data_IF_181189171707
#
_entry.id   IF_181189171707
#
_cell.length_a   1.000
_cell.length_b   1.000
_cell.length_c   1.000
_cell.angle_alpha   90.00
_cell.angle_beta   90.00
_cell.angle_gamma   90.00
#
_symmetry.space_group_name_H-M   'P 1'
#
loop_
_entity.id
_entity.type
_entity.pdbx_description
1 polymer ?
#
# COMPACT_ATOMS: atom_id res chain seq x y z
N UNK A 1 0.44 18.97 34.84
CA UNK A 1 -1.21 17.76 35.28
C UNK A 1 -1.30 17.59 33.64
N UNK A 2 -0.71 18.55 32.23
CA UNK A 2 -0.68 17.86 31.24
C UNK A 2 0.65 16.82 30.71
N UNK A 3 0.94 16.86 31.40
CA UNK A 3 2.54 16.07 31.20
C UNK A 3 2.36 14.35 31.78
N UNK A 4 1.48 14.33 33.03
CA UNK A 4 0.87 13.14 33.13
C UNK A 4 0.18 12.40 32.58
N UNK A 5 -0.67 12.84 32.10
CA UNK A 5 -2.04 12.18 31.71
C UNK A 5 -0.89 11.46 29.68
N UNK A 6 0.00 12.78 29.25
CA UNK A 6 0.51 11.45 28.42
C UNK A 6 1.38 10.73 28.45
N UNK A 7 2.11 10.53 29.60
CA UNK A 7 2.78 9.30 30.07
C UNK A 7 1.95 8.00 30.38
N UNK A 8 0.66 8.36 31.12
CA UNK A 8 -0.43 7.24 31.21
C UNK A 8 -0.35 6.66 29.97
N UNK A 9 -1.22 7.38 28.73
CA UNK A 9 -1.90 6.88 27.74
C UNK A 9 -0.67 5.90 27.00
N UNK A 10 0.84 6.20 26.65
CA UNK A 10 1.62 5.57 26.38
C UNK A 10 2.06 4.41 27.18
N UNK A 11 1.86 4.28 28.61
CA UNK A 11 2.35 3.05 29.27
C UNK A 11 1.16 2.37 29.40
N UNK A 12 -0.13 3.01 28.92
CA UNK A 12 -1.28 1.93 29.32
C UNK A 12 -1.65 1.07 27.49
N UNK A 13 -1.38 1.58 26.45
CA UNK A 13 -0.81 1.01 25.13
C UNK A 13 -0.03 0.00 25.22
N UNK A 14 1.37 -0.17 25.75
CA UNK A 14 2.06 -1.02 26.04
C UNK A 14 1.84 -1.92 27.25
N UNK A 15 1.43 -1.90 28.13
CA UNK A 15 0.71 -2.61 29.28
C UNK A 15 -0.21 -3.76 28.80
N UNK A 16 -1.04 -3.05 27.87
CA UNK A 16 -2.19 -3.76 27.61
C UNK A 16 -1.24 -4.79 26.52
N UNK A 17 -0.70 -4.55 25.75
CA UNK A 17 -0.18 -5.37 24.77
C UNK A 17 0.83 -6.60 25.81
N UNK A 18 1.06 -6.17 27.12
CA UNK A 18 1.94 -6.97 27.74
C UNK A 18 0.92 -8.17 28.12
N UNK A 19 -0.13 -7.52 28.77
CA UNK A 19 -1.51 -8.33 29.32
C UNK A 19 -1.56 -9.57 28.47
N UNK A 20 -2.10 -9.54 27.06
CA UNK A 20 -2.31 -10.22 26.56
C UNK A 20 -1.55 -11.32 25.76
N UNK A 21 0.07 -11.32 25.79
CA UNK A 21 0.78 -12.19 25.96
C UNK A 21 0.56 -13.24 26.44
N UNK A 22 0.27 -12.93 28.17
CA UNK A 22 0.63 -14.04 29.53
C UNK A 22 -0.18 -15.41 29.15
N UNK A 23 -1.23 -15.37 28.47
CA UNK A 23 -2.42 -16.46 28.38
C UNK A 23 -2.25 -17.74 27.17
N UNK A 24 -1.04 -18.02 26.39
CA UNK A 24 -0.56 -18.76 25.17
C UNK A 24 0.83 -19.43 25.91
N UNK A 25 1.25 -19.60 26.95
CA UNK A 25 1.95 -20.90 27.26
C UNK A 25 1.31 -22.17 27.37
N UNK A 26 1.21 -22.81 26.01
CA UNK A 26 1.00 -24.08 26.08
C UNK A 26 2.51 -24.83 25.37
N UNK A 27 2.83 -25.61 26.19
CA UNK A 27 4.26 -26.76 25.85
C UNK A 27 4.34 -27.10 24.88
N UNK A 28 5.52 -27.17 23.75
CA UNK A 28 6.06 -28.16 23.04
C UNK A 28 7.03 -28.43 22.94
N UNK A 29 7.38 -29.87 23.22
CA UNK A 29 8.83 -30.15 23.26
C UNK A 29 10.05 -30.02 22.41
N UNK A 30 10.94 -30.31 22.85
CA UNK A 30 12.29 -30.35 21.48
C UNK A 30 12.62 -31.26 20.68
N UNK A 31 13.06 -30.80 19.63
CA UNK A 31 13.32 -31.74 18.66
C UNK A 31 14.64 -30.91 17.95
N UNK A 32 15.94 -31.63 18.12
CA UNK A 32 16.89 -30.84 18.23
C UNK A 32 17.48 -31.58 16.32
N UNK A 33 17.70 -31.05 15.42
CA UNK A 33 18.38 -31.46 14.35
C UNK A 33 19.28 -30.46 13.58
N UNK A 34 20.92 -30.74 13.48
CA UNK A 34 22.03 -30.12 13.62
C UNK A 34 22.44 -30.24 11.84
N UNK A 35 22.16 -28.95 11.07
CA UNK A 35 22.49 -29.08 10.08
C UNK A 35 23.94 -28.30 9.36
N UNK A 36 24.67 -28.91 9.54
CA UNK A 36 26.27 -28.19 8.75
C UNK A 36 26.20 -27.15 7.70
N UNK A 37 27.17 -26.28 8.25
CA UNK A 37 27.83 -25.29 7.14
C UNK A 37 28.88 -26.33 5.81
N UNK A 38 28.60 -25.58 4.74
CA UNK A 38 28.75 -25.07 3.44
C UNK A 38 29.51 -23.94 3.36
N UNK A 39 30.55 -24.11 3.58
CA UNK A 39 31.65 -23.38 2.75
C UNK A 39 32.20 -23.18 1.04
N UNK A 40 31.47 -21.78 0.73
CA UNK A 40 31.99 -20.91 -0.82
C UNK A 40 32.56 -19.97 -0.77
N UNK A 41 33.49 -19.69 -0.79
CA UNK A 41 34.73 -19.13 -1.98
C UNK A 41 34.41 -18.06 -2.89
N UNK A 42 34.49 -16.55 -2.49
CA UNK A 42 34.94 -15.35 -2.72
C UNK A 42 35.31 -15.61 -4.64
N UNK A 43 34.84 -14.67 -5.42
CA UNK A 43 35.30 -14.81 -6.63
C UNK A 43 35.27 -13.36 -7.31
N UNK A 44 36.36 -12.49 -6.59
CA UNK A 44 36.51 -11.01 -6.90
C UNK A 44 36.37 -10.38 -8.34
N UNK A 45 35.48 -9.41 -8.78
CA UNK A 45 36.17 -8.26 -10.21
C UNK A 45 36.00 -6.73 -9.62
N UNK A 46 37.08 -6.69 -10.55
CA UNK A 46 38.12 -5.11 -10.31
C UNK A 46 36.83 -3.73 -10.64
N UNK A 47 37.03 -2.78 -9.91
CA UNK A 47 36.80 -1.36 -10.41
C UNK A 47 37.65 -1.34 -11.98
N UNK A 48 37.31 -0.83 -12.68
CA UNK A 48 37.42 0.30 -13.34
C UNK A 48 36.80 1.39 -13.54
N UNK A 49 37.64 2.65 -12.92
CA UNK A 49 37.01 3.55 -13.01
C UNK A 49 37.70 4.10 -14.34
N UNK A 50 36.56 4.77 -15.24
CA UNK A 50 37.20 5.81 -16.22
C UNK A 50 35.87 6.89 -16.50
N UNK A 51 36.47 7.97 -16.29
CA UNK A 51 35.99 9.43 -16.29
C UNK A 51 35.84 9.81 -17.95
N UNK A 52 34.67 9.97 -18.64
CA UNK A 52 34.63 11.18 -19.18
C UNK A 52 33.74 11.55 -19.81
N UNK A 53 33.57 13.25 -20.07
CA UNK A 53 32.34 13.74 -19.97
C UNK A 53 32.25 14.26 -21.61
N UNK A 54 30.88 13.27 -21.67
CA UNK A 54 30.31 13.90 -23.15
C UNK A 54 28.51 14.35 -23.21
N UNK A 55 29.02 15.35 -22.93
CA UNK A 55 27.59 16.15 -23.36
C UNK A 55 26.95 16.06 -24.75
N UNK A 56 27.01 14.76 -24.94
CA UNK A 56 25.92 14.42 -26.20
C UNK A 56 24.52 14.59 -26.07
N UNK A 57 24.21 16.35 -26.82
CA UNK A 57 23.07 16.82 -27.04
C UNK A 57 22.21 15.50 -28.26
N UNK A 58 21.52 14.65 -27.69
CA UNK A 58 20.36 13.96 -28.07
C UNK A 58 19.56 15.01 -29.36
N UNK A 59 20.11 14.98 -30.69
CA UNK A 59 19.69 15.41 -31.52
C UNK A 59 18.73 14.52 -31.73
N UNK A 60 17.13 14.38 -31.50
CA UNK A 60 16.17 13.86 -32.51
C UNK A 60 16.33 13.94 -33.48
N UNK A 61 16.49 12.80 -34.11
CA UNK A 61 16.05 13.01 -35.51
C UNK A 61 14.95 13.65 -36.11
N UNK A 62 14.71 14.83 -36.53
CA UNK A 62 13.86 15.66 -37.41
C UNK A 62 13.05 14.59 -38.56
N UNK A 63 12.50 14.24 -38.08
CA UNK A 63 11.05 14.18 -39.16
C UNK A 63 11.40 13.61 -40.71
N UNK A 64 11.03 12.20 -41.03
CA UNK A 64 10.48 12.15 -42.37
C UNK A 64 9.45 11.77 -42.00
N UNK A 65 8.03 12.90 -41.72
CA UNK A 65 7.11 13.10 -41.75
C UNK A 65 6.38 12.51 -43.56
N UNK A 66 5.90 11.13 -43.39
CA UNK A 66 5.05 11.01 -44.61
C UNK A 66 4.02 11.88 -45.19
N UNK A 67 4.20 12.25 -46.31
CA UNK A 67 3.45 13.31 -46.75
C UNK A 67 2.02 13.08 -46.35
N UNK A 68 1.44 13.90 -45.34
CA UNK A 68 -0.11 14.08 -44.61
C UNK A 68 -0.18 12.88 -42.99
N UNK A 69 0.90 12.64 -43.13
CA UNK A 69 0.91 12.51 -41.49
C UNK A 69 1.49 13.53 -40.82
N UNK A 70 0.90 14.08 -39.70
CA UNK A 70 1.54 14.55 -38.30
C UNK A 70 1.70 13.73 -37.26
N UNK A 71 3.05 13.68 -36.37
CA UNK A 71 2.90 13.23 -35.36
C UNK A 71 2.86 14.13 -34.06
N UNK A 72 2.04 14.21 -33.31
CA UNK A 72 1.83 14.96 -31.75
C UNK A 72 1.91 13.84 -30.74
N UNK A 73 3.91 14.34 -30.64
CA UNK A 73 4.44 13.62 -29.64
C UNK A 73 3.55 13.48 -28.10
N UNK A 74 3.55 12.39 -27.74
CA UNK A 74 2.85 12.26 -26.22
C UNK A 74 4.13 13.19 -25.48
N UNK A 75 3.66 14.04 -24.77
CA UNK A 75 4.42 14.77 -23.96
C UNK A 75 3.75 13.15 -22.68
N UNK A 76 4.38 12.20 -23.00
CA UNK A 76 4.23 10.92 -21.92
C UNK A 76 5.30 12.18 -20.68
N UNK A 77 4.84 12.92 -19.54
CA UNK A 77 5.57 12.97 -18.31
C UNK A 77 6.14 12.42 -18.11
N UNK A 78 7.35 11.93 -18.39
CA UNK A 78 8.46 11.20 -17.69
C UNK A 78 8.32 11.83 -16.29
N UNK A 79 7.47 11.15 -15.59
CA UNK A 79 7.63 12.07 -13.90
C UNK A 79 9.12 11.85 -13.33
N UNK A 80 9.79 12.56 -12.98
CA UNK A 80 10.93 12.75 -12.82
C UNK A 80 10.50 12.04 -11.18
N UNK A 81 11.61 11.16 -10.79
CA UNK A 81 11.55 10.57 -9.67
C UNK A 81 12.69 11.39 -8.52
N UNK A 82 13.04 11.28 -7.21
CA UNK A 82 13.86 11.96 -6.25
C UNK A 82 14.23 11.14 -5.26
N UNK A 83 15.43 10.46 -4.49
CA UNK A 83 15.37 9.76 -3.66
C UNK A 83 15.30 10.52 -2.45
N UNK A 84 13.98 10.08 -1.47
CA UNK A 84 14.25 10.63 0.11
C UNK A 84 14.70 9.78 0.49
N UNK A 85 15.38 10.93 1.48
CA UNK A 85 16.34 9.70 2.74
C UNK A 85 15.97 10.70 4.38
N UNK A 86 15.75 9.64 5.27
CA UNK A 86 15.55 10.30 6.49
C UNK A 86 16.31 9.38 7.66
N UNK A 87 16.27 9.47 9.08
CA UNK A 87 16.68 8.34 9.86
C UNK A 87 16.41 6.92 9.73
N UNK A 88 14.85 6.83 9.60
CA UNK A 88 14.61 5.86 9.52
C UNK A 88 14.36 5.21 8.53
N UNK A 89 14.29 5.67 7.08
CA UNK A 89 13.78 4.82 6.03
C UNK A 89 14.31 6.01 4.79
N UNK A 90 14.61 5.16 3.68
CA UNK A 90 14.73 5.84 2.46
C UNK A 90 13.61 5.26 1.29
N UNK A 91 13.37 6.26 0.35
CA UNK A 91 12.19 5.77 -0.93
C UNK A 91 12.52 6.68 -1.96
N UNK A 92 12.20 6.15 -2.85
CA UNK A 92 12.47 7.06 -4.18
C UNK A 92 10.87 7.46 -4.22
N UNK A 93 10.61 8.65 -4.43
CA UNK A 93 9.64 9.56 -4.36
C UNK A 93 9.25 10.31 -5.98
N UNK A 94 7.70 10.62 -6.53
CA UNK A 94 7.93 11.51 -7.62
C UNK A 94 8.63 12.91 -7.31
N UNK A 95 9.23 13.65 -8.26
CA UNK A 95 9.93 14.99 -7.77
C UNK A 95 8.94 16.07 -7.42
N UNK A 96 9.27 16.47 -6.34
CA UNK A 96 8.35 17.93 -5.14
C UNK A 96 7.45 17.36 -5.00
N UNK A 97 6.95 15.59 -4.71
CA UNK A 97 6.32 15.30 -3.54
C UNK A 97 6.08 15.62 -2.06
N UNK A 98 5.57 15.49 -1.31
CA UNK A 98 5.95 15.68 0.19
C UNK A 98 5.63 14.17 0.69
N UNK A 99 6.38 13.87 1.71
CA UNK A 99 6.77 12.74 2.44
C UNK A 99 6.22 12.89 3.87
N UNK A 100 5.13 12.68 4.67
CA UNK A 100 5.47 12.60 6.15
C UNK A 100 4.81 11.41 6.83
N UNK A 101 5.80 10.90 8.01
CA UNK A 101 5.63 9.94 8.76
C UNK A 101 5.32 10.28 10.27
N UNK A 102 4.17 9.27 11.00
CA UNK A 102 4.37 9.45 12.39
C UNK A 102 4.09 7.90 12.97
N UNK A 103 3.92 7.96 14.17
CA UNK A 103 4.15 6.61 14.81
C UNK A 103 5.71 6.30 15.68
N UNK A 104 5.63 4.96 16.19
CA UNK A 104 7.00 4.69 16.15
C UNK A 104 7.09 3.12 16.55
N UNK A 105 8.36 2.88 16.33
CA UNK A 105 8.19 1.34 15.74
C UNK A 105 7.63 0.26 15.09
N UNK A 106 6.79 -0.39 15.33
CA UNK A 106 5.78 -1.20 14.41
C UNK A 106 4.36 -0.55 14.17
N UNK A 107 4.40 0.50 14.69
CA UNK A 107 2.94 1.01 14.56
C UNK A 107 3.15 2.84 13.40
N UNK A 108 4.49 2.32 13.08
CA UNK A 108 5.24 3.76 11.83
C UNK A 108 4.13 3.35 10.35
N UNK A 109 4.13 4.89 10.11
CA UNK A 109 3.36 4.88 9.11
C UNK A 109 4.24 6.36 8.36
N UNK A 110 3.87 5.87 6.80
CA UNK A 110 4.21 7.37 5.82
C UNK A 110 3.28 7.37 4.65
N UNK A 111 3.14 8.97 4.58
CA UNK A 111 2.41 8.89 3.24
C UNK A 111 3.06 10.02 2.90
N UNK A 112 3.26 9.30 1.33
CA UNK A 112 3.74 10.68 0.06
C UNK A 112 3.02 10.96 -0.78
N UNK A 113 2.69 11.94 -0.76
CA UNK A 113 1.70 12.62 -1.54
C UNK A 113 1.69 14.07 -2.58
N UNK A 114 1.05 13.85 -3.59
CA UNK A 114 1.63 15.49 -4.18
C UNK A 114 0.67 16.59 -3.91
N UNK A 115 1.31 17.83 -3.32
CA UNK A 115 0.45 18.85 -2.71
C UNK A 115 -0.34 19.11 -3.62
N UNK A 116 -0.50 19.43 -4.32
CA UNK A 116 -1.34 19.73 -6.00
C UNK A 116 -2.70 19.26 -6.18
N UNK A 117 -2.61 17.49 -5.84
CA UNK A 117 -3.34 16.75 -6.14
C UNK A 117 -3.66 15.49 -4.58
N UNK A 118 -3.40 15.90 -3.63
CA UNK A 118 -3.76 14.88 -2.74
C UNK A 118 -3.66 13.38 -2.89
N UNK A 119 -4.96 12.88 -3.48
CA UNK A 119 -4.97 11.87 -3.64
C UNK A 119 -4.38 11.05 -4.60
N UNK A 120 -3.26 11.47 -5.50
CA UNK A 120 -2.14 11.16 -5.65
C UNK A 120 -0.87 10.75 -4.16
N UNK A 121 -1.16 9.32 -4.36
CA UNK A 121 -0.04 9.28 -3.01
C UNK A 121 -0.10 7.50 -2.74
N UNK A 122 1.37 7.46 -1.89
CA UNK A 122 1.45 6.29 -1.29
C UNK A 122 1.37 6.06 0.04
N UNK A 123 0.71 5.10 0.38
CA UNK A 123 0.68 4.96 1.96
C UNK A 123 1.16 3.56 2.88
N UNK A 124 1.20 3.76 3.55
CA UNK A 124 2.16 2.56 4.78
C UNK A 124 1.98 2.78 5.64
N UNK A 125 1.12 1.76 6.55
CA UNK A 125 1.12 1.55 7.96
C UNK A 125 1.31 0.36 8.02
N UNK A 126 2.58 -0.04 8.92
CA UNK A 126 3.04 -1.39 9.65
C UNK A 126 2.02 -2.25 10.93
N UNK A 127 1.66 -2.12 11.51
CA UNK A 127 0.20 -2.05 11.78
C UNK A 127 -0.40 -1.38 12.16
N UNK A 128 -1.78 -1.77 12.23
CA UNK A 128 -3.40 -1.23 13.28
C UNK A 128 -3.29 -2.56 14.22
N UNK A 129 -4.05 -1.92 15.09
CA UNK A 129 -4.13 -2.47 16.61
C UNK A 129 -5.32 -2.72 17.03
N UNK A 130 -6.15 -3.11 17.89
CA UNK A 130 -7.50 -2.68 19.08
C UNK A 130 -8.54 -2.73 17.78
N UNK A 131 -8.63 -3.49 16.74
CA UNK A 131 -9.38 -3.74 16.14
C UNK A 131 -11.12 -4.77 16.40
N UNK A 132 -11.84 -4.39 17.26
CA UNK A 132 -12.46 -5.04 18.02
C UNK A 132 -13.50 -6.22 17.85
N UNK A 133 -13.29 -7.40 17.53
CA UNK A 133 -14.50 -8.52 17.13
C UNK A 133 -16.00 -8.52 16.97
N UNK A 134 -16.33 -7.67 17.98
CA UNK A 134 -17.50 -7.46 17.86
C UNK A 134 -18.24 -5.98 18.15
N UNK A 135 -19.16 -5.39 18.63
CA UNK A 135 -20.17 -4.23 19.52
C UNK A 135 -20.34 -4.74 20.52
N UNK A 136 -20.83 -5.85 21.10
CA UNK A 136 -20.87 -6.74 22.22
C UNK A 136 -19.55 -6.42 23.00
N UNK A 137 -18.84 -7.00 22.63
CA UNK A 137 -17.20 -6.75 22.87
C UNK A 137 -16.84 -5.30 23.01
N UNK A 138 -16.94 -4.49 22.51
CA UNK A 138 -17.20 -2.73 22.44
C UNK A 138 -17.65 -2.41 24.13
N UNK A 139 -19.58 -2.63 23.83
CA UNK A 139 -20.05 -2.80 24.90
C UNK A 139 -19.36 -2.78 26.40
N UNK A 140 -19.06 -4.09 25.92
CA UNK A 140 -18.34 -4.56 27.51
C UNK A 140 -16.95 -4.14 27.98
N UNK A 141 -16.22 -3.72 27.11
CA UNK A 141 -15.30 -2.54 27.50
C UNK A 141 -15.56 -1.23 27.72
N UNK A 142 -16.73 -0.56 27.50
CA UNK A 142 -17.43 0.27 28.11
C UNK A 142 -17.94 0.33 29.41
N UNK A 143 -18.53 -0.88 29.49
CA UNK A 143 -19.00 -1.25 30.91
C UNK A 143 -17.57 -1.31 31.91
N UNK A 144 -16.46 -1.67 31.42
CA UNK A 144 -15.57 -2.13 32.10
C UNK A 144 -14.98 -0.30 32.75
N UNK A 145 -15.06 -0.15 31.72
CA UNK A 145 -14.82 1.43 31.99
C UNK A 145 -15.11 2.65 32.59
N UNK A 146 -16.63 2.06 32.98
CA UNK A 146 -18.01 3.00 33.51
C UNK A 146 -17.42 2.04 35.15
N UNK A 147 -17.17 1.05 34.74
CA UNK A 147 -17.00 0.44 36.12
C UNK A 147 -15.57 1.14 37.20
N UNK A 148 -14.88 1.73 36.79
CA UNK A 148 -13.51 2.73 37.01
C UNK A 148 -12.67 1.57 36.37
N UNK A 149 -12.38 0.70 35.68
CA UNK A 149 -11.33 -0.17 35.16
C UNK A 149 -10.59 1.22 33.95
N UNK A 150 -9.61 1.98 34.05
CA UNK A 150 -8.82 2.93 33.36
C UNK A 150 -8.30 2.15 32.45
N UNK A 151 -8.04 1.22 33.02
CA UNK A 151 -7.69 -0.07 31.80
C UNK A 151 -8.14 0.04 30.03
N UNK A 152 -9.60 -0.01 30.67
CA UNK A 152 -10.60 -0.43 29.41
C UNK A 152 -10.27 1.28 28.88
N UNK A 153 -10.35 2.15 29.19
CA UNK A 153 -10.45 3.00 28.19
C UNK A 153 -9.80 3.25 26.56
N UNK A 154 -8.94 2.14 26.50
CA UNK A 154 -8.21 1.96 25.07
C UNK A 154 -9.54 1.01 24.29
N UNK A 155 -9.74 0.02 24.88
CA UNK A 155 -10.80 -0.70 24.00
C UNK A 155 -12.59 -0.17 23.89
N UNK A 156 -12.74 0.63 24.77
CA UNK A 156 -13.99 1.24 25.29
C UNK A 156 -13.61 2.23 24.06
N UNK A 157 -12.88 2.61 23.63
CA UNK A 157 -13.28 3.55 22.64
C UNK A 157 -12.73 2.67 20.86
N UNK A 158 -12.07 1.75 20.86
CA UNK A 158 -11.61 0.96 19.83
C UNK A 158 -12.27 0.87 18.24
N UNK A 159 -12.53 0.92 17.71
CA UNK A 159 -13.18 0.87 16.50
C UNK A 159 -13.95 -0.71 15.92
N UNK A 160 -14.78 -1.03 16.02
CA UNK A 160 -15.43 -2.36 15.78
C UNK A 160 -14.99 -3.21 14.24
N UNK A 161 -14.27 -4.15 14.00
CA UNK A 161 -14.13 -4.82 12.55
C UNK A 161 -14.72 -5.62 12.74
N UNK A 162 -16.31 -5.82 11.75
CA UNK A 162 -17.00 -6.81 12.25
C UNK A 162 -16.83 -8.01 10.85
N UNK A 163 -16.41 -7.48 9.67
CA UNK A 163 -15.64 -8.42 8.64
C UNK A 163 -14.44 -8.17 8.66
N UNK A 164 -13.29 -9.39 9.20
CA UNK A 164 -11.68 -9.28 9.57
C UNK A 164 -11.32 -9.56 8.12
N UNK A 165 -11.49 -8.57 7.24
CA UNK A 165 -10.80 -8.08 5.87
C UNK A 165 -10.12 -7.53 5.55
N UNK A 166 -9.45 -7.50 4.44
CA UNK A 166 -8.67 -5.97 4.28
C UNK A 166 -9.39 -5.03 3.45
N UNK A 167 -11.07 -5.21 3.23
CA UNK A 167 -11.74 -4.78 2.83
C UNK A 167 -12.85 -4.27 3.73
N UNK A 168 -12.98 -5.07 5.04
CA UNK A 168 -13.59 -4.77 6.14
C UNK A 168 -12.68 -3.95 7.09
N UNK A 169 -11.41 -3.99 6.99
CA UNK A 169 -10.84 -2.77 7.87
C UNK A 169 -10.50 -1.16 6.76
N UNK A 170 -10.25 -1.49 5.19
CA UNK A 170 -10.50 -0.20 5.02
C UNK A 170 -12.18 0.53 4.95
N UNK A 171 -13.37 -0.12 4.79
CA UNK A 171 -14.10 0.55 5.28
C UNK A 171 -14.52 0.80 6.53
N UNK A 172 -13.68 0.49 7.35
CA UNK A 172 -13.92 1.34 9.28
C UNK A 172 -12.14 2.16 9.23
N UNK A 173 -11.55 2.53 8.11
CA UNK A 173 -10.13 2.98 8.27
C UNK A 173 -10.54 4.38 8.44
N UNK A 174 -11.21 5.14 8.49
CA UNK A 174 -11.18 6.36 9.14
C UNK A 174 -11.47 6.51 10.12
N UNK A 175 -12.49 5.84 11.11
CA UNK A 175 -12.75 5.54 12.30
C UNK A 175 -11.40 5.34 13.15
N UNK A 176 -10.73 4.22 12.31
CA UNK A 176 -9.43 3.57 12.92
C UNK A 176 -8.34 4.81 13.27
N UNK A 177 -8.25 6.06 12.13
CA UNK A 177 -7.66 6.86 11.87
C UNK A 177 -7.48 7.88 13.24
N UNK A 178 -9.08 7.99 13.67
CA UNK A 178 -9.58 9.09 14.37
C UNK A 178 -9.19 8.79 15.66
N UNK A 179 -9.26 7.20 15.53
CA UNK A 179 -9.26 6.17 17.30
C UNK A 179 -7.89 6.60 17.44
N UNK A 180 -6.53 6.01 16.10
CA UNK A 180 -5.42 6.12 16.88
C UNK A 180 -5.05 6.92 17.24
N UNK A 181 -5.10 8.35 15.97
CA UNK A 181 -4.67 9.92 16.66
C UNK A 181 -4.99 10.62 17.79
N UNK A 182 -6.26 10.13 18.41
CA UNK A 182 -6.98 10.55 19.55
C UNK A 182 -5.77 9.81 20.87
N UNK A 183 -5.94 8.32 20.95
CA UNK A 183 -4.92 7.67 22.02
C UNK A 183 -3.23 7.72 21.66
N UNK A 184 -2.52 7.46 20.28
CA UNK A 184 -1.94 7.66 20.44
C UNK A 184 -0.69 8.85 19.74
N UNK A 185 0.24 9.50 20.66
CA UNK A 185 0.51 10.90 20.98
C UNK A 185 1.87 11.05 19.81
N UNK A 186 2.35 9.44 19.47
CA UNK A 186 3.36 9.48 18.59
C UNK A 186 2.50 10.23 16.83
N UNK A 187 1.63 10.16 16.97
CA UNK A 187 0.61 10.26 15.54
C UNK A 187 0.00 12.01 15.61
N UNK A 188 1.25 12.88 16.75
CA UNK A 188 0.73 14.24 16.66
C UNK A 188 1.63 14.85 15.34
N UNK A 189 0.22 15.69 14.50
CA UNK A 189 0.90 16.66 13.73
C UNK A 189 1.22 15.79 12.20
N UNK A 190 1.17 14.59 12.30
CA UNK A 190 0.38 13.53 11.14
C UNK A 190 -0.86 13.20 10.76
N UNK A 191 -1.09 13.61 9.52
CA UNK A 191 -2.51 12.99 8.83
C UNK A 191 -2.60 12.10 7.80
N UNK A 192 -3.28 11.32 8.54
CA UNK A 192 -3.85 10.44 7.93
C UNK A 192 -4.14 10.17 6.30
N UNK A 193 -4.23 9.92 5.41
CA UNK A 193 -5.19 9.98 4.32
C UNK A 193 -6.63 9.01 4.73
N UNK A 194 -7.63 9.55 4.05
CA UNK A 194 -9.24 9.29 4.25
C UNK A 194 -9.46 8.34 2.95
N UNK A 195 -10.06 7.57 3.15
CA UNK A 195 -10.49 6.30 2.09
C UNK A 195 -11.82 6.17 2.49
N UNK A 196 -13.04 7.14 2.25
CA UNK A 196 -14.33 7.30 2.98
C UNK A 196 -15.36 7.14 1.35
N UNK A 197 -16.06 6.21 1.95
CA UNK A 197 -17.20 5.40 0.75
C UNK A 197 -16.25 4.49 -0.09
N UNK A 198 -15.70 3.95 0.79
CA UNK A 198 -14.86 2.49 0.62
C UNK A 198 -15.60 1.84 -0.63
N UNK A 199 -15.19 1.39 -1.89
CA UNK A 199 -16.36 0.59 -2.55
C UNK A 199 -15.34 -0.53 -3.27
N UNK A 200 -15.07 -1.64 -2.87
CA UNK A 200 -14.04 -3.00 -4.34
C UNK A 200 -14.77 -3.01 -5.20
N UNK A 201 -13.93 -2.92 -6.47
CA UNK A 201 -13.96 -3.04 -7.62
C UNK A 201 -13.49 -4.30 -8.26
N UNK A 202 -12.64 -4.67 -7.67
CA UNK A 202 -12.06 -6.41 -7.67
C UNK A 202 -11.25 -6.37 -6.67
N UNK A 203 -10.96 -8.04 -6.36
CA UNK A 203 -10.15 -8.95 -5.54
C UNK A 203 -9.31 -9.31 -6.10
N UNK A 204 -8.35 -9.27 -5.93
CA UNK A 204 -6.63 -10.30 -5.90
C UNK A 204 -6.34 -11.33 -5.48
N UNK A 205 -6.15 -12.39 -5.77
CA UNK A 205 -4.94 -13.50 -5.22
C UNK A 205 -3.79 -13.15 -4.66
N UNK A 206 -3.37 -12.83 -3.68
CA UNK A 206 -2.20 -11.92 -3.19
C UNK A 206 -1.88 -13.42 -2.22
N UNK A 207 -0.98 -13.56 -2.36
CA UNK A 207 0.44 -14.69 -0.98
C UNK A 207 0.53 -13.43 -0.20
N UNK A 208 0.12 -12.63 0.92
CA UNK A 208 1.03 -12.41 1.78
C UNK A 208 2.36 -12.94 2.41
N UNK A 209 2.59 -13.86 2.38
CA UNK A 209 3.04 -14.38 3.27
C UNK A 209 3.05 -14.43 4.58
N UNK A 210 1.89 -14.22 4.91
CA UNK A 210 1.46 -13.91 6.73
C UNK A 210 0.57 -15.07 6.81
N UNK A 211 0.77 -16.00 7.33
CA UNK A 211 -0.06 -17.20 7.75
C UNK A 211 -0.61 -16.76 8.93
N UNK A 212 -2.51 -17.21 8.83
CA UNK A 212 -3.57 -17.29 9.68
C UNK A 212 -3.76 -15.61 8.85
N UNK A 213 -3.41 -14.96 8.13
CA UNK A 213 -4.40 -13.59 7.72
C UNK A 213 -5.63 -14.22 7.08
N UNK A 214 -6.66 -13.10 7.52
CA UNK A 214 -7.87 -13.15 7.42
C UNK A 214 -8.58 -12.68 5.69
N UNK A 215 -9.24 -13.31 5.01
CA UNK A 215 -9.93 -12.64 3.77
C UNK A 215 -8.43 -12.65 2.74
N UNK A 216 -9.00 -12.05 1.61
CA UNK A 216 -8.40 -11.76 0.44
C UNK A 216 -7.59 -10.45 1.05
N UNK A 217 -6.11 -10.30 0.45
CA UNK A 217 -5.07 -9.32 0.94
C UNK A 217 -4.76 -8.06 -0.35
N UNK A 218 -5.33 -7.84 -1.25
CA UNK A 218 -5.44 -7.14 -2.32
C UNK A 218 -6.23 -7.13 -3.16
N UNK A 219 -7.10 -5.72 -3.24
CA UNK A 219 -8.22 -5.13 -3.53
C UNK A 219 -7.97 -4.15 -4.68
N UNK A 220 -8.58 -3.57 -5.44
CA UNK A 220 -9.07 -2.30 -6.16
C UNK A 220 -10.39 -2.02 -5.62
N UNK A 221 -10.67 -0.59 -5.24
CA UNK A 221 -11.44 0.23 -4.56
C UNK A 221 -11.61 1.39 -5.33
N UNK A 222 -12.76 1.93 -5.23
CA UNK A 222 -12.90 3.24 -5.33
C UNK A 222 -13.04 3.78 -4.00
N UNK A 223 -13.04 5.22 -3.98
CA UNK A 223 -13.22 6.26 -2.58
C UNK A 223 -13.28 7.08 -2.56
N UNK A 224 -13.81 7.91 -1.82
CA UNK A 224 -13.70 9.33 -1.50
C UNK A 224 -12.88 10.28 -0.32
N UNK A 225 -12.05 11.10 -0.88
CA UNK A 225 -11.30 12.03 0.13
C UNK A 225 -11.89 13.55 -0.05
N UNK A 226 -12.57 14.14 0.87
CA UNK A 226 -13.17 15.19 0.58
C UNK A 226 -13.91 15.69 -0.12
N UNK A 227 -14.71 14.74 -0.32
CA UNK A 227 -15.87 15.02 -1.36
C UNK A 227 -14.85 14.77 -2.89
N UNK A 228 -13.28 14.54 -3.32
CA UNK A 228 -13.21 13.97 -4.65
C UNK A 228 -13.22 12.70 -4.39
N UNK A 229 -13.55 12.11 -6.00
CA UNK A 229 -13.32 10.51 -6.32
C UNK A 229 -11.58 10.38 -6.22
N UNK A 230 -11.77 8.86 -5.54
CA UNK A 230 -10.40 8.17 -6.43
C UNK A 230 -10.31 6.93 -6.48
N UNK A 231 -9.18 6.19 -6.64
CA UNK A 231 -9.23 4.86 -6.93
C UNK A 231 -7.43 4.29 -6.43
N UNK A 232 -7.72 3.11 -6.23
CA UNK A 232 -6.58 2.87 -5.76
C UNK A 232 -6.17 1.22 -5.50
N UNK A 233 -4.94 0.55 -5.01
CA UNK A 233 -5.12 -0.41 -5.07
C UNK A 233 -4.65 -0.46 -3.51
N UNK A 234 -4.89 -1.43 -2.44
CA UNK A 234 -5.11 -1.41 -1.49
C UNK A 234 -4.43 -2.77 -0.94
N UNK A 235 -3.70 -2.57 0.19
CA UNK A 235 -3.54 -4.53 0.99
C UNK A 235 -3.58 -4.12 2.43
N UNK A 236 -3.83 -5.16 3.11
CA UNK A 236 -3.72 -5.40 4.38
C UNK A 236 -3.74 -6.69 4.79
N UNK A 237 -2.71 -7.00 5.86
CA UNK A 237 -2.88 -8.74 6.54
C UNK A 237 -4.19 -8.23 8.20
N UNK A 238 -5.08 -9.21 8.13
CA UNK A 238 -5.90 -9.29 8.85
C UNK A 238 -5.69 -10.65 9.84
N UNK A 239 -5.41 -10.76 10.71
CA UNK A 239 -4.65 -11.73 11.86
C UNK A 239 -6.03 -11.22 12.81
N UNK A 240 -6.83 -12.65 13.51
CA UNK A 240 -7.19 -12.24 14.56
C UNK A 240 -5.66 -12.81 15.59
N UNK A 241 -6.30 -11.98 16.71
CA UNK A 241 -5.09 -11.60 17.86
C UNK A 241 -5.97 -12.70 19.02
N UNK A 242 -7.16 -13.29 18.83
CA UNK A 242 -7.84 -14.27 20.11
C UNK A 242 -8.81 -13.44 20.30
N UNK A 243 -9.39 -14.65 21.26
CA UNK A 243 -10.71 -14.64 21.94
C UNK A 243 -10.32 -14.15 23.56
N UNK A 244 -11.05 -12.93 24.39
CA UNK A 244 -11.02 -13.38 25.80
C UNK A 244 -12.52 -12.57 26.27
N UNK A 245 -12.52 -13.87 27.19
CA UNK A 245 -13.81 -13.68 27.88
C UNK A 245 -13.88 -12.26 29.14
N UNK A 246 -14.94 -11.21 29.05
CA UNK A 246 -14.42 -9.82 29.93
C UNK A 246 -16.11 -9.89 29.94
N UNK A 247 -16.12 -8.85 31.48
CA UNK A 247 -17.55 -9.00 32.19
C UNK A 247 -18.03 -7.83 30.97
N UNK A 248 -19.87 -8.16 31.07
CA UNK A 248 -20.30 -7.26 30.00
C UNK A 248 -21.66 -6.67 30.93
N UNK A 249 -22.01 -6.51 31.95
CA UNK A 249 -22.51 -6.53 32.92
C UNK A 249 -23.35 -7.53 34.17
N UNK A 250 -24.60 -6.60 34.68
CA UNK A 250 -25.28 -7.70 35.17
C UNK A 250 -26.63 -8.08 35.11
N UNK A 251 -27.36 -9.35 35.25
CA UNK A 251 -28.42 -9.65 34.59
C UNK A 251 -29.17 -10.48 36.02
N UNK A 252 -29.94 -9.38 37.12
CA UNK A 252 -29.98 -9.70 38.05
C UNK A 252 -28.19 -9.91 39.12
N UNK A 253 -28.30 -11.32 39.57
CA UNK A 253 -26.99 -11.89 39.80
C UNK A 253 -25.98 -12.03 38.96
N UNK A 254 -26.46 -12.55 37.78
CA UNK A 254 -25.32 -13.17 36.87
C UNK A 254 -24.82 -11.81 36.39
N UNK A 255 -23.53 -12.65 35.87
CA UNK A 255 -22.30 -11.62 35.15
C UNK A 255 -22.76 -11.92 33.97
N UNK A 256 -22.89 -11.01 32.92
CA UNK A 256 -23.14 -11.48 31.54
C UNK A 256 -21.52 -11.60 31.25
N UNK A 257 -20.91 -11.96 30.29
CA UNK A 257 -19.54 -12.18 29.79
C UNK A 257 -19.84 -11.72 28.14
N UNK A 258 -18.38 -11.04 27.54
CA UNK A 258 -19.07 -10.97 25.85
C UNK A 258 -17.24 -11.04 25.78
N UNK A 259 -17.03 -11.18 24.18
CA UNK A 259 -16.13 -11.62 23.77
C UNK A 259 -15.34 -10.30 23.66
N UNK A 260 -13.64 -10.06 24.63
CA UNK A 260 -13.45 -8.69 24.23
C UNK A 260 -12.26 -8.93 23.45
N UNK A 261 -12.04 -9.64 22.85
CA UNK A 261 -10.57 -10.15 21.60
C UNK A 261 -10.94 -8.94 20.44
N UNK A 262 -9.84 -8.80 20.00
CA UNK A 262 -9.71 -8.21 18.87
C UNK A 262 -8.85 -8.46 17.18
N UNK A 263 -8.88 -7.95 16.29
CA UNK A 263 -8.22 -8.38 15.15
C UNK A 263 -7.04 -7.27 15.23
N UNK A 264 -5.49 -7.32 14.33
CA UNK A 264 -4.68 -6.88 14.36
C UNK A 264 -4.91 -6.66 12.39
N UNK A 265 -4.65 -5.85 11.62
CA UNK A 265 -3.66 -5.35 10.25
C UNK A 265 -2.41 -5.17 10.19
N UNK A 266 -1.69 -5.72 9.75
CA UNK A 266 -0.09 -5.62 9.31
C UNK A 266 -0.37 -5.43 7.56
N UNK A 267 1.25 -4.51 7.41
CA UNK A 267 1.49 -4.00 6.11
C UNK A 267 0.36 -3.28 5.12
N UNK A 268 -0.02 -2.99 5.57
CA UNK A 268 -1.34 -1.70 5.32
C UNK A 268 -0.47 -0.73 4.70
N UNK A 269 -1.33 -0.90 3.23
CA UNK A 269 -0.53 -0.28 2.13
C UNK A 269 -1.63 0.32 1.17
N UNK A 270 -1.69 1.36 0.31
CA UNK A 270 -2.77 2.00 -0.60
C UNK A 270 -1.93 2.80 -1.76
N UNK A 271 -2.07 2.58 -2.68
CA UNK A 271 -1.41 3.60 -4.08
C UNK A 271 -2.78 4.10 -4.30
N UNK A 272 -2.72 5.26 -4.68
CA UNK A 272 -4.26 5.92 -5.06
C UNK A 272 -4.05 7.12 -6.02
N UNK A 273 -4.77 7.24 -6.60
CA UNK A 273 -4.64 8.98 -7.44
C UNK A 273 -6.07 8.83 -7.50
N UNK A 274 -6.25 10.27 -8.07
CA UNK A 274 -7.95 10.71 -8.79
C UNK A 274 -8.38 9.92 -9.51
N UNK A 275 -9.66 9.05 -9.60
CA UNK A 275 -10.27 8.00 -10.04
C UNK A 275 -9.99 8.48 -11.82
N UNK A 276 -10.05 9.34 -12.14
CA UNK A 276 -10.02 9.71 -13.95
C UNK A 276 -8.20 9.39 -14.31
N UNK A 277 -7.35 9.59 -13.26
CA UNK A 277 -6.00 9.14 -13.60
C UNK A 277 -5.02 7.89 -13.11
N UNK A 278 -6.01 7.47 -12.12
CA UNK A 278 -5.33 6.40 -11.47
C UNK A 278 -4.28 5.41 -11.84
N UNK A 279 -4.87 4.82 -13.43
CA UNK A 279 -4.15 4.60 -14.79
C UNK A 279 -2.46 4.86 -15.01
N UNK A 280 -2.52 6.27 -14.70
CA UNK A 280 -0.74 6.82 -15.56
C UNK A 280 -0.28 7.00 -14.44
N UNK A 281 -1.05 6.81 -12.99
CA UNK A 281 0.38 6.55 -11.97
C UNK A 281 0.57 5.27 -10.87
N UNK A 282 -0.59 4.22 -11.31
CA UNK A 282 -0.17 3.95 -11.08
C UNK A 282 1.07 2.58 -10.72
N UNK A 283 1.85 2.35 -11.93
CA UNK A 283 2.95 1.67 -12.76
C UNK A 283 4.21 2.35 -11.32
N UNK A 284 3.97 3.91 -11.78
CA UNK A 284 5.07 4.88 -10.81
C UNK A 284 5.17 4.54 -9.41
N UNK A 285 3.99 4.77 -8.91
CA UNK A 285 4.26 4.87 -7.16
C UNK A 285 4.11 3.51 -6.87
N UNK A 286 3.69 2.07 -7.74
CA UNK A 286 4.16 0.96 -7.39
C UNK A 286 5.76 0.74 -7.41
N UNK A 287 6.18 1.00 -8.53
CA UNK A 287 7.60 1.36 -8.46
C UNK A 287 8.32 2.16 -7.64
N UNK A 288 8.02 3.05 -6.87
CA UNK A 288 8.23 3.92 -5.89
C UNK A 288 8.30 2.96 -4.80
N UNK A 289 7.12 2.78 -4.55
CA UNK A 289 6.80 1.46 -3.22
C UNK A 289 7.45 0.80 -3.07
N UNK A 290 8.35 0.12 -4.41
CA UNK A 290 9.37 -1.33 -4.23
C UNK A 290 10.51 -0.67 -3.72
N UNK A 291 11.10 0.67 -3.51
CA UNK A 291 12.30 0.74 -3.23
C UNK A 291 12.13 1.47 -1.77
N UNK A 292 11.08 1.36 -0.97
CA UNK A 292 10.95 1.24 0.28
C UNK A 292 12.12 0.80 1.14
N UNK A 293 13.18 1.16 2.18
CA UNK A 293 13.80 0.46 2.53
C UNK A 293 14.02 0.94 4.14
N UNK A 294 13.77 0.27 5.46
CA UNK A 294 13.99 1.16 6.86
C UNK A 294 15.05 0.57 6.78
N UNK A 295 16.39 1.66 7.51
CA UNK A 295 17.08 1.51 7.98
C UNK A 295 17.76 0.63 9.34
N UNK A 296 18.83 0.05 9.65
CA UNK A 296 19.22 -0.85 10.62
C UNK A 296 18.92 -0.27 12.18
N UNK A 297 19.05 1.15 12.07
CA UNK A 297 18.92 1.66 13.50
C UNK A 297 16.93 1.55 13.58
N UNK A 298 16.12 1.91 12.71
CA UNK A 298 15.11 1.78 12.87
C UNK A 298 14.68 0.35 13.20
N UNK A 299 14.96 -1.02 12.05
CA UNK A 299 14.49 -2.39 12.51
C UNK A 299 15.02 -2.33 13.52
N UNK A 300 16.52 -2.26 14.20
CA UNK A 300 16.90 -3.01 15.68
C UNK A 300 16.20 -2.51 16.94
N UNK A 301 15.63 -1.13 16.43
CA UNK A 301 14.64 -0.05 18.01
C UNK A 301 13.43 -0.96 17.77
N UNK A 302 12.81 -1.33 16.60
CA UNK A 302 11.38 -1.70 16.40
C UNK A 302 11.74 -3.23 17.24
N UNK A 303 12.92 -3.89 16.32
CA UNK A 303 12.82 -5.42 17.54
C UNK A 303 13.44 -4.72 19.05
N UNK A 304 13.45 -4.09 19.28
CA UNK A 304 14.12 -3.90 20.46
C UNK A 304 12.73 -3.62 22.00
N UNK A 305 11.76 -2.76 21.06
CA UNK A 305 10.96 -2.17 21.65
C UNK A 305 9.58 -3.48 21.48
N UNK A 306 9.73 -4.50 20.77
CA UNK A 306 8.32 -5.17 20.27
C UNK A 306 9.06 -6.53 21.43
N UNK A 307 9.98 -6.58 22.81
CA UNK A 307 10.56 -6.94 23.73
C UNK A 307 10.43 -8.71 23.85
N UNK A 308 8.95 -9.17 23.72
CA UNK A 308 8.24 -9.96 24.23
C UNK A 308 8.18 -11.23 22.83
N UNK A 309 8.17 -10.81 21.37
CA UNK A 309 8.02 -11.74 20.59
C UNK A 309 8.84 -11.75 19.26
N UNK A 310 9.69 -11.50 19.06
CA UNK A 310 10.74 -11.67 18.05
C UNK A 310 10.60 -11.99 17.13
N UNK A 311 9.85 -13.31 17.07
CA UNK A 311 9.61 -14.00 15.68
C UNK A 311 8.29 -13.12 14.83
N UNK A 312 7.38 -12.90 15.66
CA UNK A 312 6.45 -11.86 14.81
C UNK A 312 6.47 -10.78 13.73
N UNK A 313 7.65 -9.67 15.09
CA UNK A 313 8.10 -8.46 14.62
C UNK A 313 9.46 -8.59 13.44
N UNK A 314 9.98 -9.88 14.10
CA UNK A 314 11.15 -10.35 12.64
C UNK A 314 10.29 -10.64 11.52
N UNK A 315 9.45 -11.17 11.63
CA UNK A 315 8.82 -11.87 10.48
C UNK A 315 7.99 -11.16 9.70
N UNK A 316 7.41 -9.75 10.12
CA UNK A 316 6.74 -8.60 9.50
C UNK A 316 7.97 -7.99 8.79
N UNK A 317 9.45 -7.50 9.56
CA UNK A 317 9.95 -6.57 8.86
C UNK A 317 10.90 -7.75 7.86
N UNK A 318 11.53 -9.11 7.68
CA UNK A 318 11.97 -9.56 7.06
C UNK A 318 10.27 -10.27 5.81
N UNK A 319 9.15 -10.27 5.99
CA UNK A 319 8.30 -10.43 5.30
C UNK A 319 7.75 -8.98 4.41
N UNK A 320 7.87 -8.17 5.37
CA UNK A 320 7.60 -6.72 4.50
C UNK A 320 8.02 -7.09 3.29
N UNK A 321 9.63 -7.07 2.77
CA UNK A 321 9.75 -7.22 1.24
C UNK A 321 9.14 -8.23 0.71
N UNK A 322 9.45 -9.37 1.46
CA UNK A 322 8.79 -10.24 0.24
C UNK A 322 7.29 -10.37 0.16
N UNK A 323 6.43 -9.97 1.24
CA UNK A 323 5.22 -9.50 1.08
C UNK A 323 4.85 -8.18 0.20
N UNK A 324 5.82 -7.11 0.07
CA UNK A 324 6.02 -6.25 -1.57
C UNK A 324 6.13 -6.95 -2.31
N UNK A 325 7.23 -7.64 -2.50
CA UNK A 325 7.53 -8.61 -3.69
C UNK A 325 6.33 -9.18 -4.27
N UNK A 326 5.62 -9.98 -3.27
CA UNK A 326 4.71 -11.01 -3.27
C UNK A 326 3.14 -10.43 -3.90
N UNK A 327 2.99 -8.89 -3.06
CA UNK A 327 1.98 -8.25 -3.67
C UNK A 327 2.29 -7.65 -4.98
N UNK A 328 3.69 -6.96 -5.14
CA UNK A 328 3.44 -6.43 -6.47
C UNK A 328 3.59 -7.28 -7.76
N UNK A 329 4.10 -8.51 -7.44
CA UNK A 329 4.20 -9.60 -8.16
C UNK A 329 2.74 -10.32 -8.87
N UNK A 330 2.08 -10.34 -7.94
CA UNK A 330 0.54 -10.14 -8.22
C UNK A 330 -0.24 -9.04 -9.15
N UNK A 331 0.47 -7.95 -8.74
CA UNK A 331 0.17 -6.78 -9.31
C UNK A 331 0.36 -7.22 -10.36
N UNK A 332 1.75 -7.29 -11.10
CA UNK A 332 2.12 -7.03 -12.48
C UNK A 332 1.49 -8.25 -13.11
N UNK A 333 1.42 -9.25 -12.99
CA UNK A 333 0.80 -10.42 -13.51
C UNK A 333 -0.59 -10.05 -13.52
N UNK A 334 -1.23 -9.25 -12.95
CA UNK A 334 -3.35 -9.06 -13.46
C UNK A 334 -2.93 -7.72 -14.56
N UNK A 335 -2.25 -7.09 -14.09
CA UNK A 335 -2.05 -5.51 -14.86
C UNK A 335 -2.10 -5.98 -16.87
N UNK A 336 -2.07 -6.88 -17.01
CA UNK A 336 -1.90 -7.77 -18.69
C UNK A 336 -2.91 -7.79 -19.46
N UNK A 337 -3.84 -8.45 -18.72
CA UNK A 337 -5.06 -8.50 -18.70
C UNK A 337 -6.42 -7.47 -19.03
N UNK A 338 -6.71 -7.49 -17.96
CA UNK A 338 -7.55 -6.10 -17.70
C UNK A 338 -7.17 -5.09 -18.20
N UNK A 339 -5.95 -4.27 -17.84
CA UNK A 339 -5.48 -3.09 -18.39
C UNK A 339 -5.83 -3.05 -19.93
N UNK A 340 -5.93 -3.39 -20.48
CA UNK A 340 -5.91 -4.16 -22.14
C UNK A 340 -7.50 -3.83 -22.13
N UNK A 341 -8.16 -4.27 -21.59
CA UNK A 341 -9.75 -4.40 -21.63
C UNK A 341 -10.23 -3.05 -21.59
N UNK A 342 -9.95 -2.24 -20.36
CA UNK A 342 -10.33 -1.17 -19.90
C UNK A 342 -9.71 0.09 -20.81
N UNK A 343 -8.57 -0.24 -21.04
CA UNK A 343 -7.36 0.88 -22.21
C UNK A 343 -8.17 0.40 -23.53
N UNK A 344 -8.64 -0.29 -23.91
CA UNK A 344 -9.76 -0.88 -25.36
C UNK A 344 -10.83 -0.12 -25.32
N UNK A 345 -11.71 -0.18 -23.95
CA UNK A 345 -13.00 0.09 -24.05
C UNK A 345 -13.06 1.75 -23.49
N UNK A 346 -11.50 2.40 -23.24
CA UNK A 346 -11.51 3.76 -23.22
C UNK A 346 -11.29 4.44 -24.38
N UNK A 347 -10.29 3.83 -24.80
CA UNK A 347 -10.21 4.33 -26.17
C UNK A 347 -11.48 4.01 -27.24
N UNK A 348 -11.89 3.41 -27.33
CA UNK A 348 -12.99 3.12 -27.84
C UNK A 348 -14.48 3.94 -27.64
N UNK A 349 -14.57 4.47 -26.33
CA UNK A 349 -15.12 5.42 -25.94
C UNK A 349 -14.92 6.44 -26.19
N UNK A 350 -13.47 7.19 -25.87
CA UNK A 350 -12.97 8.12 -26.56
C UNK A 350 -13.13 8.37 -28.15
N UNK A 351 -12.78 7.65 -29.14
CA UNK A 351 -13.18 7.22 -30.33
C UNK A 351 -11.60 7.12 -30.88
N UNK A 352 -10.88 6.31 -30.57
CA UNK A 352 -9.71 6.46 -30.98
C UNK A 352 -8.98 4.84 -30.98
N UNK A 353 -8.20 4.58 -32.04
CA UNK A 353 -7.85 3.33 -32.68
C UNK A 353 -6.23 3.68 -31.64
N UNK A 354 -5.61 2.73 -31.79
CA UNK A 354 -3.90 2.75 -31.38
C UNK A 354 -3.38 1.62 -32.73
N UNK A 355 -2.33 2.68 -33.50
CA UNK A 355 -2.06 2.22 -34.28
C UNK A 355 -0.28 2.14 -33.91
N UNK A 356 0.24 1.06 -35.09
CA UNK A 356 1.76 0.85 -34.50
C UNK A 356 2.71 0.78 -35.59
N UNK A 357 3.46 1.84 -35.08
CA UNK A 357 4.82 2.38 -36.40
C UNK A 357 5.20 0.56 -36.76
N UNK A 358 5.31 0.51 -37.76
CA UNK A 358 6.61 -1.08 -37.89
C UNK A 358 7.83 -0.56 -38.40
N UNK A 359 8.38 0.63 -38.40
CA UNK A 359 9.46 1.20 -38.19
C UNK A 359 10.63 1.42 -36.91
N UNK A 360 9.75 1.85 -36.29
CA UNK A 360 9.98 2.32 -34.81
C UNK A 360 9.88 1.81 -33.81
N UNK A 361 8.70 0.64 -33.99
CA UNK A 361 8.21 -0.29 -33.07
C UNK A 361 7.27 0.68 -31.90
N UNK A 362 7.11 2.10 -32.12
CA UNK A 362 6.27 2.90 -31.36
C UNK A 362 4.83 2.53 -31.57
N UNK A 363 4.13 3.16 -30.36
CA UNK A 363 2.35 3.04 -30.28
C UNK A 363 2.23 4.24 -30.43
N UNK A 364 0.86 4.65 -30.95
CA UNK A 364 0.43 5.90 -31.37
C UNK A 364 -1.01 6.08 -31.14
N UNK A 365 -2.30 6.95 -30.30
CA UNK A 365 -3.44 6.74 -30.39
C UNK A 365 -3.83 7.34 -31.82
N UNK A 366 -4.63 7.44 -32.75
CA UNK A 366 -5.01 7.86 -34.11
C UNK A 366 -6.66 7.72 -33.89
N UNK A 367 -7.60 8.76 -34.65
CA UNK A 367 -8.78 8.96 -34.97
C UNK A 367 -9.35 7.94 -35.08
N UNK A 368 -10.57 6.90 -34.35
CA UNK A 368 -10.96 5.65 -35.14
C UNK A 368 -11.06 5.74 -36.91
N UNK A 369 -11.14 4.67 -37.44
CA UNK A 369 -10.49 4.84 -38.38
C UNK A 369 -9.69 5.21 -39.41
N UNK A 370 -8.84 5.93 -38.64
CA UNK A 370 -7.35 6.12 -39.55
C UNK A 370 -6.62 5.05 -40.29
N UNK A 371 -6.56 3.82 -39.79
CA UNK A 371 -5.96 2.49 -40.73
C UNK A 371 -6.71 2.42 -41.39
N UNK A 372 -8.25 2.56 -41.62
CA UNK A 372 -8.65 2.08 -42.77
C UNK A 372 -8.51 3.30 -44.06
N UNK A 373 -8.49 4.08 -44.05
CA UNK A 373 -8.01 5.30 -44.80
C UNK A 373 -6.65 5.29 -45.12
N UNK A 374 -5.83 4.65 -44.38
CA UNK A 374 -4.52 5.25 -44.64
C UNK A 374 -3.81 3.79 -45.23
N UNK A 375 -3.21 4.35 -46.78
CA UNK A 375 -2.45 3.96 -47.85
C UNK A 375 -1.13 3.62 -47.57
N UNK A 376 -0.69 4.04 -46.74
CA UNK A 376 1.14 3.35 -46.36
C UNK A 376 0.93 1.84 -45.70
N UNK A 377 2.19 1.66 -45.93
CA UNK A 377 2.59 0.22 -45.13
C UNK A 377 2.91 0.56 -43.79
N UNK A 378 3.65 1.52 -43.17
CA UNK A 378 4.06 1.72 -41.92
C UNK A 378 3.41 1.52 -40.66
N UNK A 379 2.18 2.08 -41.06
CA UNK A 379 1.59 2.69 -39.84
C UNK A 379 0.32 1.21 -39.71
N UNK A 380 -0.10 0.68 -38.83
CA UNK A 380 -0.74 -0.39 -38.41
C UNK A 380 -1.90 -0.50 -37.66
N UNK A 381 -2.86 -1.04 -37.88
CA UNK A 381 -3.77 -1.13 -36.68
C UNK A 381 -3.27 -2.45 -35.32
N UNK A 382 -3.53 -1.61 -33.90
CA UNK A 382 -3.32 -2.69 -33.04
C UNK A 382 -4.03 -4.12 -32.74
N UNK A 383 -3.40 -5.38 -33.46
CA UNK A 383 -4.36 -6.18 -33.02
C UNK A 383 -3.61 -7.56 -31.83
N UNK A 384 -2.38 -6.92 -31.60
CA UNK A 384 -2.02 -7.74 -30.57
C UNK A 384 -1.99 -7.05 -28.84
N UNK A 385 -2.95 -7.65 -27.95
CA UNK A 385 -3.47 -7.43 -26.80
C UNK A 385 -1.92 -6.89 -26.20
N UNK A 386 -0.87 -7.72 -26.37
CA UNK A 386 0.43 -7.43 -25.58
C UNK A 386 0.93 -5.96 -26.06
N UNK A 387 0.27 -5.49 -27.10
CA UNK A 387 0.82 -3.94 -27.38
C UNK A 387 0.26 -2.71 -26.90
N UNK A 388 -0.80 -3.36 -25.80
CA UNK A 388 -1.52 -2.42 -25.04
C UNK A 388 -1.28 -1.97 -24.31
N UNK A 389 0.01 -3.10 -23.52
CA UNK A 389 1.00 -2.49 -22.39
C UNK A 389 2.20 -1.57 -22.25
N UNK A 390 2.04 -1.13 -24.25
CA UNK A 390 3.18 -0.67 -24.36
C UNK A 390 2.68 0.91 -24.02
N UNK A 391 3.73 1.73 -23.93
CA UNK A 391 3.70 3.46 -23.77
C UNK A 391 3.29 3.72 -24.94
N UNK A 392 2.10 5.07 -25.20
CA UNK A 392 1.65 5.78 -26.16
C UNK A 392 2.36 6.72 -26.66
N UNK A 393 3.52 6.54 -27.59
CA UNK A 393 4.53 7.72 -27.71
C UNK A 393 3.84 8.93 -28.66
N UNK A 394 3.06 9.12 -28.29
CA UNK A 394 2.30 10.16 -28.97
C UNK A 394 0.38 10.01 -30.10
N UNK A 395 -0.46 11.06 -30.49
CA UNK A 395 -1.12 10.90 -31.38
C UNK A 395 -0.72 11.47 -32.96
N UNK A 396 -1.04 10.61 -33.96
CA UNK A 396 -0.86 10.39 -34.89
C UNK A 396 -2.32 10.61 -35.80
N UNK A 397 -2.37 12.13 -36.29
CA UNK A 397 -3.89 12.53 -37.29
C UNK A 397 -3.05 12.53 -38.78
N UNK A 398 -4.25 12.05 -39.74
CA UNK A 398 -3.78 12.61 -41.56
C UNK A 398 -4.09 14.13 -41.06
N UNK A 399 -2.53 14.78 -42.25
CA UNK A 399 -2.89 16.24 -42.61
C UNK A 399 -3.23 16.16 -43.85
N UNK A 400 -4.69 16.61 -44.21
CA UNK A 400 -5.02 16.77 -45.88
C UNK A 400 -4.97 17.76 -46.90
#
# INVERSE_FOLDING_TARGET
>A
MKNITKKIATALLAAIIAASFAACSGSTDDDDSDITETDRTEAGRKKTTDSDGNTDKFDFPTDKSEKGIRITPSEAKKIQTELYECADFSLTIPKGWKVTSGGINIYHSIRVYDPSEPLNQMFILLKADCLLHSQAGKDAWQYNYSMGNQQAALLAAAPVLQNPSTEGFFNIFSQYTDFVTRFEPTYSGYTFPRFDGFTVTEHFAAASGMAASLGEELLRADFTDSGKAGEGMFSASVVDFGSTAIAAGMNGYMLQQADGGYYMAYNVMAVTAAKDTFIEWESVLTDCMKTLQYSDSFVSSTNQASNEKVALSQQISRNFNQTMDGIMSSWENRNKSQDIISQKQSDATLGYERVYDTETNEIYRATNGFTDVYDGSRYKSVTDDSMYSEPISGYIERVG
#
